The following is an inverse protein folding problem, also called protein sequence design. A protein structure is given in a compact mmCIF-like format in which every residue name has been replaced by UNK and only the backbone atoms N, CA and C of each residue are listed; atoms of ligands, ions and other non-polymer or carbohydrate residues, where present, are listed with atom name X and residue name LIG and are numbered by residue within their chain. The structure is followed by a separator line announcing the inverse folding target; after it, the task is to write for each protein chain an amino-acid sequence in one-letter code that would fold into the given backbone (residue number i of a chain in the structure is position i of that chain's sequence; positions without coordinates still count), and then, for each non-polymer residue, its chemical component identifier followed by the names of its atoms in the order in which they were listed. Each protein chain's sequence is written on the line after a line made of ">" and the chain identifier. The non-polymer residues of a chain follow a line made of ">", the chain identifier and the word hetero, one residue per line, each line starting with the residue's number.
data_IF_358121898786
#
_entry.id   IF_358121898786
#
_cell.length_a   1.000
_cell.length_b   1.000
_cell.length_c   1.000
_cell.angle_alpha   90.00
_cell.angle_beta   90.00
_cell.angle_gamma   90.00
#
_symmetry.space_group_name_H-M   'P 1'
#
loop_
_entity.id
_entity.type
_entity.pdbx_description
1 polymer ?
#
# COMPACT_ATOMS: atom_id res chain seq x y z
N UNK A 1 -6.81 18.96 -0.10
CA UNK A 1 -4.83 18.52 -0.40
C UNK A 1 -5.26 17.86 -1.78
N UNK A 2 -5.38 18.08 -3.43
CA UNK A 2 -5.52 17.19 -4.24
C UNK A 2 -4.44 17.42 -5.72
N UNK A 3 -3.62 18.25 -5.28
CA UNK A 3 -2.56 18.13 -6.35
C UNK A 3 -1.16 17.43 -6.24
N UNK A 4 -0.91 17.03 -4.93
CA UNK A 4 0.19 16.11 -4.55
C UNK A 4 0.11 15.02 -4.88
N UNK A 5 -0.91 14.12 -5.65
CA UNK A 5 -1.31 12.64 -5.43
C UNK A 5 -0.55 12.52 -6.89
N UNK A 6 -0.99 12.79 -8.20
CA UNK A 6 -1.31 12.78 -9.46
C UNK A 6 0.13 12.84 -9.89
N UNK A 7 0.43 14.45 -9.69
CA UNK A 7 2.15 14.18 -10.16
C UNK A 7 3.11 13.96 -9.62
N UNK A 8 3.07 13.71 -7.74
CA UNK A 8 3.77 13.13 -7.51
C UNK A 8 4.13 11.93 -7.85
N UNK A 9 3.03 10.85 -8.19
CA UNK A 9 2.79 9.40 -8.82
C UNK A 9 3.58 9.08 -10.20
N UNK A 10 3.60 10.14 -11.05
CA UNK A 10 4.25 10.39 -11.93
C UNK A 10 5.86 10.43 -11.97
N UNK A 11 5.95 11.20 -11.16
CA UNK A 11 8.13 11.29 -10.79
C UNK A 11 8.23 10.16 -10.57
N UNK A 12 7.65 8.93 -9.75
CA UNK A 12 8.06 8.05 -9.33
C UNK A 12 7.76 6.74 -9.93
N UNK A 13 7.91 6.81 -11.59
CA UNK A 13 7.25 5.77 -12.04
C UNK A 13 8.70 4.45 -11.79
N UNK A 14 8.19 2.98 -11.23
CA UNK A 14 8.83 2.35 -11.01
C UNK A 14 8.68 1.51 -13.18
N UNK A 15 9.61 1.30 -13.34
CA UNK A 15 10.01 0.49 -14.41
C UNK A 15 11.09 -0.83 -14.50
N UNK A 16 11.16 -1.50 -13.55
CA UNK A 16 11.76 -2.47 -12.97
C UNK A 16 13.48 -2.38 -13.09
N UNK A 17 13.84 -1.17 -12.99
CA UNK A 17 15.35 -0.36 -13.69
C UNK A 17 15.73 0.04 -12.78
N UNK A 18 15.07 0.96 -11.71
CA UNK A 18 15.33 2.12 -10.58
C UNK A 18 14.96 1.39 -9.38
N UNK A 19 14.64 0.50 -8.84
CA UNK A 19 14.32 -0.05 -7.61
C UNK A 19 14.56 1.08 -6.55
N UNK A 20 15.78 0.95 -6.19
CA UNK A 20 16.58 1.45 -4.87
C UNK A 20 16.16 2.92 -4.86
N UNK A 21 15.95 3.47 -5.96
CA UNK A 21 15.44 4.81 -5.82
C UNK A 21 13.79 5.10 -5.73
N UNK A 22 13.62 4.29 -6.33
CA UNK A 22 11.87 3.91 -6.78
C UNK A 22 11.42 4.00 -4.85
N UNK A 23 12.18 2.95 -4.15
CA UNK A 23 11.67 2.21 -3.03
C UNK A 23 12.00 3.60 -1.85
N UNK A 24 13.09 4.14 -2.21
CA UNK A 24 13.28 5.79 -1.31
C UNK A 24 11.87 6.82 -1.29
N UNK A 25 12.00 6.84 -2.29
CA UNK A 25 10.42 7.64 -2.76
C UNK A 25 9.46 7.12 -2.00
N UNK A 26 9.19 6.21 -2.54
CA UNK A 26 7.69 4.64 -1.93
C UNK A 26 7.70 5.05 -0.24
N UNK A 27 8.84 4.83 0.08
CA UNK A 27 8.99 4.93 2.00
C UNK A 27 8.59 6.45 2.40
N UNK A 28 9.06 7.24 2.00
CA UNK A 28 8.68 8.32 1.91
C UNK A 28 7.51 8.89 2.01
N UNK A 29 6.88 8.51 0.87
CA UNK A 29 5.46 8.97 0.78
C UNK A 29 4.70 8.39 1.62
N UNK A 30 4.98 7.08 2.00
CA UNK A 30 3.75 6.43 2.51
C UNK A 30 4.11 6.26 3.80
N UNK A 31 5.43 6.77 4.56
CA UNK A 31 5.75 7.68 5.35
C UNK A 31 4.20 8.72 5.76
N UNK A 32 4.60 9.72 4.87
CA UNK A 32 4.01 11.17 4.85
C UNK A 32 2.35 10.50 5.00
N UNK A 33 1.83 9.38 4.05
CA UNK A 33 0.85 9.29 4.25
C UNK A 33 0.42 8.09 5.44
N UNK A 34 1.08 7.61 6.44
CA UNK A 34 0.99 7.23 7.74
C UNK A 34 0.94 5.63 7.37
N UNK A 35 0.77 5.07 6.05
CA UNK A 35 0.54 3.58 5.78
C UNK A 35 1.45 2.80 5.61
N UNK A 36 2.95 3.75 5.45
CA UNK A 36 4.32 2.71 5.81
C UNK A 36 4.16 1.14 6.53
N UNK A 37 4.35 1.61 8.10
CA UNK A 37 3.30 0.53 8.48
C UNK A 37 2.94 -0.85 8.46
N UNK A 38 2.11 -0.77 7.10
CA UNK A 38 1.29 -2.02 6.72
C UNK A 38 2.83 -2.86 5.66
N UNK A 39 3.58 -2.15 5.38
CA UNK A 39 4.79 -3.06 4.83
C UNK A 39 5.42 -3.82 5.36
N UNK A 40 5.48 -3.39 6.96
CA UNK A 40 6.01 -4.15 7.91
C UNK A 40 5.66 -5.51 8.25
N UNK A 41 6.84 -6.64 8.16
CA UNK A 41 6.19 -7.95 8.04
C UNK A 41 5.94 -8.63 9.57
N UNK A 42 6.67 -7.57 10.34
CA UNK A 42 5.98 -8.08 11.90
C UNK A 42 4.85 -7.97 12.20
N UNK A 43 4.09 -7.02 11.33
CA UNK A 43 2.66 -6.81 11.92
C UNK A 43 1.63 -7.57 11.53
N UNK A 44 1.07 -7.71 12.52
CA UNK A 44 -0.15 -8.86 12.43
C UNK A 44 -1.04 -8.81 11.27
N UNK A 45 -1.30 -10.41 10.61
CA UNK A 45 -2.20 -10.09 9.26
C UNK A 45 -3.39 -9.31 9.72
N UNK A 46 -4.03 -8.79 9.09
CA UNK A 46 -6.00 -8.58 9.54
C UNK A 46 -6.84 -10.20 9.32
N UNK A 47 -6.69 -10.71 10.64
CA UNK A 47 -7.77 -11.79 10.43
C UNK A 47 -8.66 -11.50 11.74
N UNK A 48 -9.98 -11.59 11.29
CA UNK A 48 -11.26 -11.80 11.65
C UNK A 48 -11.25 -13.24 13.17
N UNK A 49 -11.28 -12.42 14.41
CA UNK A 49 -11.12 -13.57 15.64
C UNK A 49 -13.17 -13.28 15.94
N UNK A 50 -13.03 -14.56 16.81
CA UNK A 50 -14.57 -14.74 16.90
C UNK A 50 -14.72 -13.99 18.40
N UNK A 51 -13.53 -13.86 18.78
CA UNK A 51 -14.04 -12.82 20.88
C UNK A 51 -13.24 -11.65 20.49
N UNK A 52 -13.04 -11.06 19.24
CA UNK A 52 -12.55 -10.20 19.40
C UNK A 52 -13.42 -8.57 20.02
N UNK A 53 -12.48 -7.65 21.03
CA UNK A 53 -12.99 -6.50 21.35
C UNK A 53 -13.53 -5.62 20.11
N UNK A 54 -14.49 -4.85 20.25
CA UNK A 54 -15.00 -4.08 19.25
C UNK A 54 -14.02 -2.76 18.95
N UNK A 55 -12.89 -2.38 19.83
CA UNK A 55 -11.48 -1.44 19.70
C UNK A 55 -10.80 -2.68 18.78
N UNK A 56 -10.60 -3.71 18.58
CA UNK A 56 -9.50 -4.93 18.03
C UNK A 56 -10.55 -4.32 16.51
N UNK A 57 -11.65 -4.88 16.32
CA UNK A 57 -12.41 -4.50 15.15
C UNK A 57 -12.08 -3.66 14.39
N UNK A 58 -12.49 -2.31 15.03
CA UNK A 58 -12.28 -1.42 14.42
C UNK A 58 -10.66 -0.81 13.99
N UNK A 59 -9.86 -1.23 14.87
CA UNK A 59 -8.41 -1.08 14.46
C UNK A 59 -8.11 -2.45 13.18
N UNK A 60 -8.88 -3.45 12.81
CA UNK A 60 -8.15 -4.21 11.65
C UNK A 60 -9.18 -3.55 10.96
N UNK A 61 -10.39 -3.07 10.56
CA UNK A 61 -11.19 -2.38 9.42
C UNK A 61 -10.07 -1.68 9.51
N UNK A 62 -9.67 -0.67 9.94
CA UNK A 62 -8.87 0.25 9.80
C UNK A 62 -7.23 -0.34 8.66
N UNK A 63 -6.64 -0.99 9.26
CA UNK A 63 -5.74 -1.50 8.83
C UNK A 63 -5.83 -2.03 7.71
N UNK A 64 -7.14 -2.48 7.30
CA UNK A 64 -7.50 -3.37 6.19
C UNK A 64 -7.59 -2.12 4.66
N UNK A 65 -8.25 -0.99 5.00
CA UNK A 65 -8.13 0.37 4.58
C UNK A 65 -7.27 0.73 4.03
N UNK A 66 -6.36 1.06 5.25
CA UNK A 66 -4.80 0.73 5.05
C UNK A 66 -3.92 0.86 4.16
N UNK A 67 -4.25 -1.04 3.87
CA UNK A 67 -3.43 -2.19 3.23
C UNK A 67 -3.59 -1.74 1.70
N UNK A 68 -5.56 -1.58 1.45
CA UNK A 68 -5.80 -0.84 0.40
C UNK A 68 -5.04 -0.11 -0.55
N UNK A 69 -5.40 1.18 0.61
CA UNK A 69 -4.78 2.57 0.58
C UNK A 69 -3.23 1.75 -0.01
N UNK A 70 -2.19 1.70 0.58
CA UNK A 70 -0.88 1.43 0.37
C UNK A 70 -0.48 0.73 -0.64
N UNK A 71 -1.24 0.00 -1.04
CA UNK A 71 -1.31 -0.76 -2.56
C UNK A 71 -1.85 0.08 -4.08
N UNK A 72 -3.22 0.92 -3.73
CA UNK A 72 -3.25 1.91 -4.68
C UNK A 72 -2.32 2.51 -4.79
N UNK A 73 -1.59 3.25 -4.28
CA UNK A 73 -0.29 3.74 -4.30
C UNK A 73 0.68 3.37 -4.91
N UNK A 74 1.59 1.89 -4.49
CA UNK A 74 2.37 1.33 -4.99
C UNK A 74 2.31 1.14 -6.47
N UNK A 75 0.88 0.28 -6.68
CA UNK A 75 0.27 0.63 -8.13
C UNK A 75 0.16 1.56 -9.16
N UNK A 76 -0.37 2.57 -8.65
CA UNK A 76 -0.27 4.18 -9.69
C UNK A 76 0.92 4.24 -9.60
N UNK A 77 2.29 3.94 -8.93
CA UNK A 77 3.69 4.42 -9.59
C UNK A 77 3.97 3.17 -10.42
N UNK A 78 3.80 2.20 -10.66
CA UNK A 78 4.13 1.08 -11.68
C UNK A 78 3.90 1.68 -13.29
N UNK A 79 5.03 1.44 -14.23
CA UNK A 79 5.28 1.34 -15.86
C UNK A 79 3.82 0.48 -16.05
N UNK A 80 3.25 0.88 -17.02
CA UNK A 80 1.98 -0.05 -17.12
C UNK A 80 2.15 -1.56 -17.77
N UNK A 81 2.87 -2.09 -17.97
CA UNK A 81 3.73 -3.24 -18.33
C UNK A 81 3.50 -4.02 -16.80
N UNK A 82 4.13 -3.37 -15.78
CA UNK A 82 3.79 -4.11 -14.69
C UNK A 82 2.61 -3.38 -13.38
N UNK A 83 1.88 -2.75 -13.97
CA UNK A 83 0.64 -2.44 -13.06
C UNK A 83 -0.06 -3.69 -13.80
N UNK A 84 -0.18 -4.14 -14.91
CA UNK A 84 -1.09 -5.10 -15.51
C UNK A 84 -0.29 -6.43 -14.62
N UNK A 85 0.73 -6.85 -14.65
CA UNK A 85 1.43 -8.01 -13.83
C UNK A 85 1.14 -8.06 -12.48
N UNK A 86 0.74 -6.97 -12.07
CA UNK A 86 0.82 -7.06 -10.34
C UNK A 86 -1.00 -6.96 -10.20
N UNK A 87 -1.54 -5.99 -11.07
CA UNK A 87 -3.16 -5.60 -10.96
C UNK A 87 -4.24 -6.90 -10.59
N UNK A 88 -3.70 -7.80 -11.09
CA UNK A 88 -4.42 -8.58 -11.05
C UNK A 88 -4.36 -10.20 -10.13
N UNK A 89 -2.98 -9.80 -8.78
CA UNK A 89 -2.22 -10.46 -7.78
C UNK A 89 -3.40 -10.03 -6.67
N UNK A 90 -4.27 -10.96 -6.20
CA UNK A 90 -5.33 -10.19 -5.26
C UNK A 90 -4.26 -9.96 -3.70
N UNK A 91 -4.66 -8.90 -2.78
CA UNK A 91 -4.14 -8.83 -1.33
C UNK A 91 -4.74 -10.65 -0.70
N UNK A 92 -3.72 -10.89 -0.15
CA UNK A 92 -3.78 -11.33 0.83
C UNK A 92 -5.42 -11.50 1.88
N UNK A 93 -5.54 -10.21 1.37
CA UNK A 93 -7.27 -9.84 2.31
C UNK A 93 -8.60 -10.38 1.34
N UNK A 94 -8.36 -10.09 0.17
CA UNK A 94 -9.22 -10.50 -1.18
C UNK A 94 -8.73 -12.08 -1.46
N UNK A 95 -7.84 -12.82 -0.95
CA UNK A 95 -7.89 -14.46 -1.49
C UNK A 95 -8.81 -15.20 -0.05
#
# INVERSE_FOLDING_TARGET
>A
MKMMNQDFVKLVCFDGSNYPHWKDKMMVLLTFLKVAYVLDPNQPTPEAKENESNDAKVARLKREEDELFCRRHILNTLSDRLFDLYASMKSPLEI
#
